data_IF_637968705582
#
_entry.id   IF_637968705582
#
_cell.length_a   1.000
_cell.length_b   1.000
_cell.length_c   1.000
_cell.angle_alpha   90.00
_cell.angle_beta   90.00
_cell.angle_gamma   90.00
#
_symmetry.space_group_name_H-M   'P 1'
#
loop_
_entity.id
_entity.type
_entity.pdbx_description
1 polymer ?
#
# COMPACT_ATOMS: atom_id res chain seq x y z
N UNK A 1 -12.88 12.53 -6.06
CA UNK A 1 -13.55 10.90 -5.66
C UNK A 1 -14.35 10.17 -6.91
N UNK A 2 -14.18 8.60 -6.63
CA UNK A 2 -14.33 7.68 -8.22
C UNK A 2 -15.35 7.02 -7.50
N UNK A 3 -16.68 6.05 -7.48
CA UNK A 3 -17.34 5.58 -7.38
C UNK A 3 -17.31 3.97 -8.37
N UNK A 4 -18.29 2.64 -8.18
CA UNK A 4 -18.29 1.80 -9.07
C UNK A 4 -18.78 2.13 -10.40
N UNK A 5 -18.44 1.81 -11.59
CA UNK A 5 -18.33 1.95 -12.54
C UNK A 5 -18.15 2.89 -13.55
N UNK A 6 -17.24 3.95 -12.43
CA UNK A 6 -16.22 5.28 -12.88
C UNK A 6 -15.27 4.48 -13.67
N UNK A 7 -14.91 5.27 -15.24
CA UNK A 7 -14.08 4.87 -15.76
C UNK A 7 -12.72 5.61 -15.14
N UNK A 8 -11.98 4.92 -15.04
CA UNK A 8 -10.08 5.47 -14.29
C UNK A 8 -9.49 6.07 -15.40
N UNK A 9 -9.10 5.36 -16.19
CA UNK A 9 -8.19 5.05 -17.25
C UNK A 9 -8.79 4.89 -18.76
N UNK A 10 -9.09 5.71 -19.72
CA UNK A 10 -9.55 5.53 -20.72
C UNK A 10 -8.65 5.27 -21.68
N UNK A 11 -9.29 4.18 -23.03
CA UNK A 11 -8.31 3.27 -23.30
C UNK A 11 -9.53 2.52 -24.69
N UNK A 12 -8.11 2.63 -25.74
CA UNK A 12 -9.02 1.92 -26.59
C UNK A 12 -8.05 0.84 -27.53
N UNK A 13 -8.00 -0.05 -27.95
CA UNK A 13 -7.08 -1.38 -28.21
C UNK A 13 -7.47 -1.78 -29.80
N UNK A 14 -6.84 -2.28 -30.48
CA UNK A 14 -6.97 -2.81 -31.85
C UNK A 14 -7.61 -3.62 -31.65
N UNK A 15 -8.95 -4.38 -33.03
CA UNK A 15 -9.52 -5.32 -33.02
C UNK A 15 -8.49 -6.94 -32.28
N UNK A 16 -8.97 -7.82 -31.98
CA UNK A 16 -8.42 -9.10 -31.59
C UNK A 16 -8.04 -9.56 -32.78
N UNK A 17 -9.18 -9.90 -33.89
CA UNK A 17 -8.94 -10.60 -34.62
C UNK A 17 -9.34 -10.15 -36.41
N UNK A 18 -7.62 -9.67 -36.93
CA UNK A 18 -7.13 -9.32 -38.32
C UNK A 18 -6.79 -10.54 -38.66
N UNK A 19 -7.21 -11.15 -39.72
CA UNK A 19 -6.84 -11.86 -40.45
C UNK A 19 -6.42 -11.73 -41.73
N UNK A 20 -6.34 -10.43 -42.23
CA UNK A 20 -5.06 -9.90 -43.23
C UNK A 20 -4.98 -8.73 -42.91
N UNK A 21 -3.53 -8.20 -43.78
CA UNK A 21 -2.95 -6.63 -43.85
C UNK A 21 -4.10 -5.94 -44.50
N UNK A 22 -5.23 -6.42 -45.69
CA UNK A 22 -6.05 -5.77 -46.17
C UNK A 22 -7.25 -5.36 -45.56
N UNK A 23 -7.83 -5.86 -44.34
CA UNK A 23 -8.79 -5.93 -44.05
C UNK A 23 -8.29 -4.83 -42.85
N UNK A 24 -7.28 -4.33 -42.46
CA UNK A 24 -7.53 -3.22 -41.50
C UNK A 24 -7.15 -2.23 -41.95
N UNK A 25 -7.30 -2.03 -43.71
CA UNK A 25 -7.44 -0.54 -44.71
C UNK A 25 -8.66 -0.71 -44.79
N UNK A 26 -9.98 -1.79 -44.99
CA UNK A 26 -10.73 -1.61 -45.40
C UNK A 26 -11.56 -1.25 -43.79
N UNK A 27 -11.56 -1.84 -42.65
CA UNK A 27 -12.54 -1.55 -41.58
C UNK A 27 -11.92 -0.22 -41.23
N UNK A 28 -11.77 0.84 -41.80
CA UNK A 28 -11.29 2.27 -41.08
C UNK A 28 -11.83 1.88 -39.36
N UNK A 29 -10.62 2.00 -38.84
CA UNK A 29 -9.59 1.85 -37.89
C UNK A 29 -11.17 1.89 -36.53
N UNK A 30 -11.96 0.74 -36.62
CA UNK A 30 -12.64 0.74 -35.30
C UNK A 30 -12.49 -0.38 -34.27
N UNK A 31 -11.77 0.97 -33.26
CA UNK A 31 -10.60 0.60 -32.18
C UNK A 31 -11.98 0.30 -30.95
N UNK A 32 -11.40 -1.32 -30.38
CA UNK A 32 -12.61 -1.90 -29.47
C UNK A 32 -11.97 -0.67 -28.16
N UNK A 33 -13.36 -0.68 -27.33
CA UNK A 33 -13.53 0.16 -25.92
C UNK A 33 -12.13 -0.92 -25.53
N UNK A 34 -11.27 -0.49 -24.27
CA UNK A 34 -10.51 -1.73 -22.98
C UNK A 34 -10.41 -0.72 -22.43
N UNK A 35 -11.31 0.46 -21.75
CA UNK A 35 -10.85 1.62 -20.72
C UNK A 35 -10.42 0.41 -19.60
N UNK A 36 -10.43 1.24 -18.47
CA UNK A 36 -10.40 0.51 -16.84
C UNK A 36 -11.39 1.20 -16.12
N UNK A 37 -12.86 0.29 -15.92
CA UNK A 37 -13.64 0.85 -14.52
C UNK A 37 -13.34 0.21 -13.79
N UNK A 38 -13.85 1.24 -12.56
CA UNK A 38 -14.02 0.87 -11.27
C UNK A 38 -14.96 -1.19 -11.10
N UNK A 39 -14.68 -1.41 -10.27
CA UNK A 39 -15.08 -3.08 -10.08
C UNK A 39 -16.56 -2.53 -9.10
N UNK A 40 -17.70 -3.74 -9.20
CA UNK A 40 -18.47 -3.28 -8.07
C UNK A 40 -17.97 -3.27 -6.72
N UNK A 41 -18.20 -2.55 -5.69
CA UNK A 41 -17.83 -2.43 -4.53
C UNK A 41 -16.31 -1.84 -4.14
N UNK A 42 -15.78 -0.99 -5.47
CA UNK A 42 -14.81 -0.65 -5.06
C UNK A 42 -15.13 0.73 -5.17
N UNK A 43 -14.34 1.73 -4.47
CA UNK A 43 -15.18 2.83 -4.23
C UNK A 43 -13.58 4.04 -4.00
N UNK A 44 -12.57 4.97 -3.69
CA UNK A 44 -12.05 6.17 -3.55
C UNK A 44 -11.80 7.09 -4.01
N UNK A 45 -10.63 7.88 -3.96
CA UNK A 45 -9.76 9.24 -4.13
C UNK A 45 -8.74 8.65 -4.31
N UNK A 46 -8.62 9.25 -5.77
CA UNK A 46 -7.66 9.71 -6.61
C UNK A 46 -6.15 10.44 -6.60
N UNK A 47 -5.75 10.02 -5.47
CA UNK A 47 -4.57 10.75 -5.08
C UNK A 47 -3.41 10.83 -5.72
N UNK A 48 -2.96 9.99 -6.74
CA UNK A 48 -1.74 10.26 -7.60
C UNK A 48 -2.14 9.61 -9.24
N UNK A 49 -1.32 10.39 -10.09
CA UNK A 49 -1.59 9.90 -10.99
C UNK A 49 -0.40 9.82 -12.30
N UNK A 50 0.17 8.68 -12.81
CA UNK A 50 1.29 9.19 -13.22
C UNK A 50 1.30 8.51 -14.86
N UNK A 51 1.89 9.73 -16.14
CA UNK A 51 1.68 9.24 -17.23
C UNK A 51 3.33 9.36 -17.61
N UNK A 52 3.95 8.15 -18.38
CA UNK A 52 5.49 7.93 -18.22
C UNK A 52 4.96 6.86 -19.83
N UNK A 53 6.49 6.85 -20.24
CA UNK A 53 6.38 5.85 -21.75
C UNK A 53 7.22 4.80 -21.06
N UNK A 54 7.38 3.17 -21.48
CA UNK A 54 8.28 2.21 -21.74
C UNK A 54 8.92 2.44 -22.66
N UNK A 55 10.32 1.81 -22.81
CA UNK A 55 11.21 1.69 -23.90
C UNK A 55 11.09 1.42 -25.39
N UNK A 56 9.62 0.82 -25.53
CA UNK A 56 9.34 0.56 -26.98
C UNK A 56 8.37 1.54 -27.40
N UNK A 57 8.09 3.28 -26.48
CA UNK A 57 7.64 4.13 -26.84
C UNK A 57 5.84 4.15 -26.55
N UNK A 58 5.87 2.40 -25.35
CA UNK A 58 4.41 2.35 -25.26
C UNK A 58 3.93 3.49 -24.20
N UNK A 59 2.67 3.77 -23.82
CA UNK A 59 2.36 4.74 -22.70
C UNK A 59 2.12 3.85 -21.52
N UNK A 60 2.55 4.22 -20.45
CA UNK A 60 2.41 3.42 -19.19
C UNK A 60 1.59 4.38 -18.09
N UNK A 61 0.16 4.15 -18.41
CA UNK A 61 -0.61 4.81 -17.04
C UNK A 61 -1.12 4.52 -15.61
N UNK A 62 -0.45 4.87 -14.51
CA UNK A 62 -0.51 4.42 -13.37
C UNK A 62 -1.74 5.20 -12.40
N UNK A 63 -2.46 4.79 -12.13
CA UNK A 63 -3.45 5.19 -11.26
C UNK A 63 -3.52 5.01 -9.77
N UNK A 64 -2.93 5.36 -9.08
CA UNK A 64 -3.23 5.61 -7.33
C UNK A 64 -4.81 5.94 -6.71
N UNK A 65 -5.23 5.28 -6.08
CA UNK A 65 -6.45 5.12 -5.08
C UNK A 65 -6.41 4.92 -3.52
N UNK A 66 -6.90 5.89 -3.04
CA UNK A 66 -7.13 5.72 -1.32
C UNK A 66 -8.45 5.65 -1.06
N UNK A 67 -8.92 4.32 -0.28
CA UNK A 67 -9.62 4.07 0.02
C UNK A 67 -9.64 4.43 1.62
N UNK A 68 -10.43 4.83 2.33
CA UNK A 68 -10.52 4.52 4.25
C UNK A 68 -11.17 3.20 4.15
N UNK A 69 -10.63 2.79 5.31
CA UNK A 69 -11.34 1.02 5.79
C UNK A 69 -10.74 1.07 7.00
N UNK A 70 -12.02 0.95 7.67
CA UNK A 70 -12.01 0.88 9.62
C UNK A 70 -12.30 -0.55 9.52
N UNK A 71 -10.74 -0.72 10.53
CA UNK A 71 -10.71 -2.21 10.70
C UNK A 71 -12.21 -2.77 11.72
N UNK A 72 -12.31 -3.78 11.46
CA UNK A 72 -13.16 -4.55 11.73
C UNK A 72 -13.16 -6.01 12.73
N UNK A 73 -13.76 -6.76 13.60
CA UNK A 73 -13.64 -8.15 14.02
C UNK A 73 -13.28 -9.55 12.74
N UNK A 74 -12.26 -9.67 13.02
CA UNK A 74 -11.83 -11.06 11.88
C UNK A 74 -10.85 -10.26 11.26
N UNK A 75 -10.71 -9.15 10.69
CA UNK A 75 -9.68 -8.71 9.99
C UNK A 75 -8.58 -9.15 10.52
N UNK A 76 -7.58 -9.59 9.40
CA UNK A 76 -6.08 -9.71 9.63
C UNK A 76 -5.09 -8.80 9.17
N UNK A 77 -4.15 -8.48 10.34
CA UNK A 77 -2.74 -8.11 10.47
C UNK A 77 -1.90 -8.39 10.25
N UNK A 78 -0.63 -7.52 9.98
CA UNK A 78 0.81 -8.35 10.08
C UNK A 78 1.40 -7.41 9.95
N UNK A 79 2.63 -7.49 10.91
CA UNK A 79 4.05 -6.40 10.90
C UNK A 79 4.64 -7.10 9.46
N UNK A 80 5.66 -6.17 9.44
CA UNK A 80 6.14 -6.22 8.35
C UNK A 80 7.26 -7.17 8.53
N UNK A 81 7.19 -7.87 9.57
CA UNK A 81 8.26 -9.23 10.35
C UNK A 81 7.01 -10.54 10.21
N UNK A 82 6.34 -10.80 9.64
CA UNK A 82 5.35 -11.71 9.56
C UNK A 82 4.71 -12.25 10.49
N UNK A 83 4.22 -11.24 11.27
CA UNK A 83 3.48 -11.33 12.97
C UNK A 83 2.03 -11.46 12.96
N UNK A 84 1.62 -11.99 11.51
CA UNK A 84 0.41 -11.65 11.49
C UNK A 84 -0.64 -12.52 12.74
N UNK A 85 -1.91 -11.65 12.83
CA UNK A 85 -2.82 -11.98 13.74
C UNK A 85 -4.07 -11.57 13.17
N UNK A 86 -4.89 -12.01 13.60
CA UNK A 86 -6.55 -11.40 13.39
C UNK A 86 -7.13 -10.72 14.55
N UNK A 87 -8.01 -9.64 14.23
CA UNK A 87 -8.54 -8.69 15.27
C UNK A 87 -9.76 -9.53 15.81
N UNK A 88 -9.44 -9.91 17.23
CA UNK A 88 -10.43 -10.52 18.33
C UNK A 88 -10.95 -9.13 18.70
N UNK A 89 -10.66 -8.10 18.94
CA UNK A 89 -11.93 -7.23 19.80
C UNK A 89 -11.55 -5.87 19.46
N UNK A 90 -12.55 -4.94 19.45
CA UNK A 90 -12.19 -3.56 19.23
C UNK A 90 -12.17 -2.63 20.41
N UNK A 91 -11.56 -1.72 20.79
CA UNK A 91 -11.33 -1.34 22.29
C UNK A 91 -11.58 -0.14 22.33
N UNK A 92 -12.50 0.88 22.48
CA UNK A 92 -12.74 1.95 22.38
C UNK A 92 -11.53 3.47 22.98
N UNK A 93 -11.24 4.14 22.74
CA UNK A 93 -9.72 4.78 22.99
C UNK A 93 -9.69 5.26 24.85
N UNK A 94 -10.66 5.44 25.29
CA UNK A 94 -11.08 5.43 26.67
C UNK A 94 -10.89 4.21 27.72
N UNK A 95 -11.30 3.41 27.37
CA UNK A 95 -10.28 2.06 27.95
C UNK A 95 -9.30 1.25 27.78
N UNK A 96 -8.68 1.88 26.41
CA UNK A 96 -7.00 1.55 25.87
C UNK A 96 -5.81 2.72 27.15
N UNK A 97 -4.91 1.61 27.56
CA UNK A 97 -3.65 2.10 28.37
C UNK A 97 -3.43 3.39 27.49
N UNK A 98 -2.56 4.70 28.09
CA UNK A 98 -2.25 5.68 27.44
C UNK A 98 -1.14 5.91 28.27
N UNK A 99 0.22 6.85 27.40
CA UNK A 99 1.40 6.86 27.62
C UNK A 99 1.57 8.50 28.70
N UNK A 100 2.22 8.76 29.64
CA UNK A 100 2.32 9.65 30.39
C UNK A 100 2.70 11.48 29.75
N UNK A 101 2.80 11.15 28.14
CA UNK A 101 2.12 11.84 27.42
C UNK A 101 1.40 12.38 26.61
N UNK A 102 0.18 11.23 26.67
CA UNK A 102 -0.93 11.05 26.28
C UNK A 102 -1.43 10.37 25.19
N UNK A 103 -0.15 9.83 24.15
CA UNK A 103 -0.49 8.99 23.46
C UNK A 103 -1.03 7.87 23.82
N UNK A 104 -1.99 7.34 22.93
CA UNK A 104 -2.63 6.50 22.80
C UNK A 104 -2.19 5.30 21.88
N UNK A 105 -2.38 3.74 21.97
CA UNK A 105 -1.59 3.11 20.98
C UNK A 105 -3.12 2.95 20.04
N UNK A 106 -2.48 2.58 18.77
CA UNK A 106 -3.92 2.02 17.43
C UNK A 106 -3.94 0.82 17.23
N UNK A 107 -2.79 0.04 18.03
CA UNK A 107 -2.96 -1.44 18.12
C UNK A 107 -2.22 -2.09 19.46
N UNK A 108 -2.85 -3.15 19.99
CA UNK A 108 -2.39 -4.49 21.16
C UNK A 108 -2.01 -5.25 20.48
N UNK A 109 -0.84 -5.94 20.55
CA UNK A 109 -0.70 -7.21 20.32
C UNK A 109 -0.03 -8.04 21.60
N UNK A 110 -0.33 -9.39 21.64
CA UNK A 110 1.12 -10.55 22.12
C UNK A 110 2.21 -9.94 21.78
N UNK A 111 3.27 -9.77 23.46
CA UNK A 111 4.60 -9.89 22.84
C UNK A 111 5.57 -11.42 22.71
N UNK A 112 4.11 -11.81 22.84
CA UNK A 112 5.14 -13.89 22.91
C UNK A 112 5.37 -14.11 21.68
N UNK A 113 4.95 -13.80 20.64
CA UNK A 113 4.86 -13.73 19.04
C UNK A 113 6.58 -13.75 19.17
N UNK A 114 6.97 -12.30 19.06
CA UNK A 114 8.45 -12.14 19.05
C UNK A 114 9.28 -13.48 19.47
N UNK A 115 9.31 -13.41 20.36
CA UNK A 115 10.36 -14.42 21.21
C UNK A 115 10.16 -15.51 20.27
N UNK A 116 8.85 -16.37 20.18
CA UNK A 116 8.87 -17.74 19.63
C UNK A 116 9.29 -17.60 18.47
N UNK A 117 9.00 -16.16 17.34
CA UNK A 117 9.24 -16.53 16.28
C UNK A 117 10.51 -15.50 15.89
N UNK A 118 11.70 -15.64 16.87
CA UNK A 118 12.53 -14.68 16.58
C UNK A 118 13.07 -13.95 15.58
N UNK A 119 12.05 -12.90 15.99
CA UNK A 119 11.75 -11.30 15.22
C UNK A 119 12.36 -10.76 15.23
N UNK A 120 13.61 -10.33 15.50
CA UNK A 120 14.74 -9.70 16.28
C UNK A 120 14.54 -8.44 15.60
N UNK A 121 14.26 -7.92 14.10
CA UNK A 121 14.59 -7.17 13.59
C UNK A 121 13.29 -6.35 13.63
N UNK A 122 12.25 -6.89 14.09
CA UNK A 122 10.85 -6.27 14.75
C UNK A 122 11.97 -5.17 15.68
N UNK A 123 11.82 -5.59 16.39
CA UNK A 123 12.70 -4.98 17.88
C UNK A 123 13.71 -3.40 17.14
N UNK A 124 14.42 -4.17 16.14
CA UNK A 124 15.24 -2.83 15.82
C UNK A 124 14.24 -2.13 14.70
N UNK A 125 13.54 -2.14 14.28
CA UNK A 125 12.31 -0.88 13.57
C UNK A 125 11.54 -0.27 14.58
N UNK A 126 11.63 -1.11 15.73
CA UNK A 126 10.91 -0.49 16.60
C UNK A 126 11.72 1.10 17.41
N UNK A 127 12.91 0.21 18.05
CA UNK A 127 13.87 1.75 17.91
C UNK A 127 14.01 2.46 17.31
N UNK A 128 14.06 2.23 15.71
CA UNK A 128 14.55 3.17 14.36
C UNK A 128 13.52 3.60 14.00
N UNK A 129 11.99 3.44 14.27
CA UNK A 129 10.92 4.20 14.70
C UNK A 129 10.74 5.38 15.27
N UNK A 130 11.45 5.28 16.58
CA UNK A 130 11.65 5.93 17.51
C UNK A 130 12.12 7.25 17.31
N UNK A 131 13.57 6.80 16.70
CA UNK A 131 14.22 7.60 16.56
C UNK A 131 13.75 8.09 15.41
N UNK A 132 13.55 7.71 14.05
CA UNK A 132 12.78 8.84 12.84
C UNK A 132 11.30 9.67 13.43
N UNK A 133 11.03 9.09 14.70
CA UNK A 133 9.65 9.94 15.14
C UNK A 133 10.71 11.21 15.68
N UNK A 134 11.43 11.19 16.89
CA UNK A 134 11.88 12.09 17.07
C UNK A 134 12.78 13.18 16.41
N UNK A 135 13.21 12.49 15.88
CA UNK A 135 14.36 13.08 14.14
C UNK A 135 13.90 13.81 13.46
N UNK A 136 12.18 13.94 13.08
CA UNK A 136 11.27 13.81 12.47
C UNK A 136 12.56 13.87 10.88
N UNK A 137 12.75 12.67 10.40
CA UNK A 137 13.62 11.86 9.40
C UNK A 137 13.45 10.68 9.48
N UNK A 138 13.53 10.42 8.09
CA UNK A 138 13.41 8.68 7.74
C UNK A 138 15.13 8.17 8.31
N UNK A 139 14.58 7.24 8.72
CA UNK A 139 16.17 5.82 8.92
C UNK A 139 15.77 4.97 7.89
N UNK A 140 17.22 4.76 7.16
CA UNK A 140 17.32 3.85 6.28
C UNK A 140 17.57 2.36 6.59
N UNK A 141 16.67 1.58 6.22
CA UNK A 141 16.61 0.53 6.38
C UNK A 141 17.10 -0.58 5.21
N UNK A 142 17.81 0.09 4.55
CA UNK A 142 18.04 -0.58 3.62
C UNK A 142 19.10 -1.90 3.53
N UNK A 143 18.97 -2.67 2.39
CA UNK A 143 20.00 -4.11 2.78
C UNK A 143 21.30 -3.85 2.48
N UNK A 144 22.20 -4.24 3.53
CA UNK A 144 23.80 -4.22 3.53
C UNK A 144 24.08 -2.71 4.15
N UNK A 145 23.42 -1.60 3.90
CA UNK A 145 23.80 -0.08 4.06
C UNK A 145 23.16 0.74 4.66
N UNK A 146 21.93 -0.22 5.72
CA UNK A 146 21.46 0.43 6.60
C UNK A 146 21.78 0.85 8.12
N UNK A 147 21.64 1.63 8.34
CA UNK A 147 22.31 2.97 9.89
C UNK A 147 22.30 1.48 10.47
N UNK A 148 23.37 1.59 11.53
CA UNK A 148 23.86 0.68 12.43
C UNK A 148 23.13 0.88 14.10
N UNK A 149 22.83 -0.06 14.64
CA UNK A 149 22.19 -0.24 16.04
C UNK A 149 22.92 0.88 16.60
N UNK A 150 24.37 1.17 16.79
CA UNK A 150 24.98 1.67 17.55
C UNK A 150 24.91 3.67 17.71
N UNK A 151 24.58 3.90 16.10
CA UNK A 151 23.95 4.93 15.78
C UNK A 151 22.33 5.21 16.18
N UNK A 152 21.80 4.72 15.71
CA UNK A 152 20.32 4.69 16.39
C UNK A 152 20.37 4.92 17.87
N UNK A 153 21.22 4.02 18.35
CA UNK A 153 21.03 3.98 20.21
C UNK A 153 21.75 5.92 20.55
N UNK A 154 22.62 5.99 19.81
CA UNK A 154 23.34 7.20 20.30
C UNK A 154 21.91 8.66 19.89
N UNK A 155 21.43 8.36 19.00
CA UNK A 155 19.91 9.13 18.92
C UNK A 155 18.93 9.29 19.26
N UNK A 156 18.93 8.28 20.25
CA UNK A 156 17.60 8.02 20.84
C UNK A 156 17.64 8.70 22.18
#
# INVERSE_FOLDING_TARGET
KVTEGDVIIGRTSPPRFLSSIDEYNLVGATRRESSFALKHGESGIADFVMLTENEEGNKLVQVRLREERIPEIGDKFTSRHGQKGVTGILVPPQDIPFSTTGVVPDLIFTPHGISSRMTISHLIELVGGKVAALGGRLVDGTLFEAETEDNLRKEL
#
